data_IF_194146165007
#
_entry.id   IF_194146165007
#
_cell.length_a   1.000
_cell.length_b   1.000
_cell.length_c   1.000
_cell.angle_alpha   90.00
_cell.angle_beta   90.00
_cell.angle_gamma   90.00
#
_symmetry.space_group_name_H-M   'P 1'
#
loop_
_entity.id
_entity.type
_entity.pdbx_description
1 polymer ?
#
# COMPACT_ATOMS: atom_id res chain seq x y z
N UNK A 1 17.27 -41.51 -21.08
CA UNK A 1 16.33 -41.23 -19.80
C UNK A 1 15.61 -39.90 -19.73
N UNK A 2 14.69 -39.35 -20.02
CA UNK A 2 13.82 -38.71 -20.28
C UNK A 2 13.84 -37.35 -18.54
N UNK A 3 14.76 -37.22 -18.25
CA UNK A 3 14.45 -36.28 -16.59
C UNK A 3 13.54 -34.98 -17.21
N UNK A 4 12.26 -35.28 -16.24
CA UNK A 4 11.36 -34.33 -16.22
C UNK A 4 11.90 -32.76 -16.61
N UNK A 5 11.46 -32.00 -17.46
CA UNK A 5 11.57 -30.50 -17.68
C UNK A 5 10.39 -29.96 -17.09
N UNK A 6 10.47 -30.13 -15.45
CA UNK A 6 10.12 -28.85 -14.91
C UNK A 6 8.47 -28.37 -14.86
N UNK A 7 7.97 -29.22 -14.51
CA UNK A 7 6.28 -28.32 -13.74
C UNK A 7 6.35 -27.08 -13.00
N UNK A 8 7.40 -26.07 -12.93
CA UNK A 8 7.92 -25.54 -12.47
C UNK A 8 7.31 -24.07 -13.19
N UNK A 9 6.69 -24.36 -14.36
CA UNK A 9 6.39 -23.00 -15.26
C UNK A 9 4.91 -22.81 -15.69
N UNK A 10 4.15 -23.81 -14.96
CA UNK A 10 2.97 -23.65 -15.21
C UNK A 10 1.81 -23.01 -13.51
N UNK A 11 1.59 -21.41 -14.44
CA UNK A 11 0.60 -20.58 -13.38
C UNK A 11 -0.69 -21.73 -13.43
N UNK A 12 -1.37 -22.24 -12.33
CA UNK A 12 -2.13 -22.77 -12.09
C UNK A 12 -3.00 -22.17 -10.92
N UNK A 13 -4.34 -21.64 -11.33
CA UNK A 13 -5.04 -20.73 -10.38
C UNK A 13 -6.09 -21.72 -9.53
N UNK A 14 -5.84 -21.83 -8.78
CA UNK A 14 -6.06 -22.62 -7.34
C UNK A 14 -7.63 -21.79 -6.93
N UNK A 15 -8.86 -22.51 -6.61
CA UNK A 15 -9.93 -21.78 -6.04
C UNK A 15 -9.25 -20.95 -4.96
N UNK A 16 -10.30 -20.16 -3.88
CA UNK A 16 -9.63 -19.22 -2.66
C UNK A 16 -10.41 -20.39 -2.21
N UNK A 17 -9.55 -20.27 -0.62
CA UNK A 17 -9.87 -21.35 0.30
C UNK A 17 -11.53 -20.58 0.73
N UNK A 18 -12.80 -21.80 0.85
CA UNK A 18 -13.67 -21.01 1.51
C UNK A 18 -13.91 -20.14 2.50
N UNK A 19 -13.03 -20.54 3.42
CA UNK A 19 -13.03 -19.60 4.84
C UNK A 19 -12.73 -17.83 4.51
N UNK A 20 -12.12 -18.03 3.52
CA UNK A 20 -12.38 -16.61 2.89
C UNK A 20 -13.23 -15.58 2.80
N UNK A 21 -14.09 -16.08 2.35
CA UNK A 21 -15.75 -15.94 2.19
C UNK A 21 -16.40 -15.65 3.66
N UNK A 22 -16.18 -16.15 4.55
CA UNK A 22 -16.63 -15.85 6.42
C UNK A 22 -15.83 -15.12 6.99
N UNK A 23 -14.41 -14.53 6.63
CA UNK A 23 -13.88 -13.29 7.00
C UNK A 23 -14.11 -12.06 6.19
N UNK A 24 -14.27 -12.31 5.30
CA UNK A 24 -14.58 -11.09 4.15
C UNK A 24 -16.25 -11.04 4.14
N UNK A 25 -17.22 -11.23 4.86
CA UNK A 25 -18.70 -11.27 4.66
C UNK A 25 -18.77 -9.92 4.87
N UNK A 26 -18.63 -9.21 5.62
CA UNK A 26 -18.38 -7.64 5.52
C UNK A 26 -18.49 -6.51 4.52
N UNK A 27 -18.10 -7.15 3.58
CA UNK A 27 -17.50 -6.33 2.46
C UNK A 27 -18.62 -6.90 1.20
N UNK A 28 -18.60 -6.04 0.05
CA UNK A 28 -19.55 -6.78 -1.02
C UNK A 28 -18.76 -7.99 -1.92
N UNK A 29 -19.35 -8.80 -2.14
CA UNK A 29 -18.73 -10.16 -2.66
C UNK A 29 -17.98 -9.76 -4.25
N UNK A 30 -18.84 -8.40 -4.97
CA UNK A 30 -18.06 -8.15 -6.04
C UNK A 30 -16.33 -7.45 -5.54
N UNK A 31 -16.42 -7.17 -4.80
CA UNK A 31 -15.18 -6.90 -4.53
C UNK A 31 -14.02 -8.23 -4.26
N UNK A 32 -14.57 -8.73 -3.29
CA UNK A 32 -13.34 -10.05 -3.00
C UNK A 32 -13.95 -11.28 -3.58
N UNK A 33 -13.44 -11.29 -4.87
CA UNK A 33 -13.85 -12.15 -6.43
C UNK A 33 -13.25 -13.24 -6.41
N UNK A 34 -13.52 -14.42 -7.17
CA UNK A 34 -12.33 -15.54 -7.64
C UNK A 34 -11.13 -14.67 -8.33
N UNK A 35 -11.68 -13.94 -8.99
CA UNK A 35 -10.86 -13.36 -10.07
C UNK A 35 -9.83 -12.33 -9.73
N UNK A 36 -10.11 -11.58 -8.46
CA UNK A 36 -9.52 -10.76 -7.85
C UNK A 36 -7.99 -11.37 -7.23
N UNK A 37 -8.26 -12.68 -6.67
CA UNK A 37 -7.46 -13.73 -5.91
C UNK A 37 -6.67 -14.28 -7.34
N UNK A 38 -7.44 -14.96 -7.90
CA UNK A 38 -6.27 -15.08 -9.55
C UNK A 38 -4.98 -14.24 -9.72
N UNK A 39 -5.72 -12.61 -10.12
CA UNK A 39 -5.36 -11.74 -10.21
C UNK A 39 -4.01 -11.23 -8.89
N UNK A 40 -4.47 -11.37 -8.02
CA UNK A 40 -3.32 -11.12 -6.93
C UNK A 40 -1.44 -12.39 -6.89
N UNK A 41 -2.73 -13.22 -6.96
CA UNK A 41 -1.21 -14.44 -7.38
C UNK A 41 -0.69 -14.66 -8.37
N UNK A 42 -1.20 -13.93 -9.13
CA UNK A 42 -0.45 -13.70 -10.82
C UNK A 42 0.14 -12.42 -10.28
N UNK A 43 -0.05 -11.26 -9.81
CA UNK A 43 1.06 -10.10 -9.61
C UNK A 43 2.29 -10.52 -8.92
N UNK A 44 1.98 -11.18 -8.06
CA UNK A 44 3.23 -12.24 -6.80
C UNK A 44 4.17 -12.95 -7.79
N UNK A 45 3.37 -13.71 -8.64
CA UNK A 45 4.11 -14.65 -9.73
C UNK A 45 5.03 -13.66 -10.48
N UNK A 46 4.45 -12.95 -11.16
CA UNK A 46 4.74 -12.09 -12.18
C UNK A 46 6.29 -11.11 -11.68
N UNK A 47 5.96 -10.75 -10.37
CA UNK A 47 7.06 -10.02 -10.05
C UNK A 47 8.14 -10.98 -9.36
N UNK A 48 8.35 -12.03 -9.01
CA UNK A 48 8.98 -13.21 -9.16
C UNK A 48 9.69 -12.95 -10.62
N UNK A 49 9.02 -13.68 -12.12
CA UNK A 49 10.01 -13.53 -12.86
C UNK A 49 10.33 -12.21 -13.19
N UNK A 50 9.77 -11.33 -12.84
CA UNK A 50 10.68 -9.69 -12.86
C UNK A 50 11.92 -9.72 -11.95
N UNK A 51 11.62 -9.89 -10.77
CA UNK A 51 13.23 -10.39 -10.04
C UNK A 51 14.44 -10.79 -10.32
N UNK A 52 13.47 -12.27 -11.12
CA UNK A 52 14.40 -13.41 -11.49
C UNK A 52 15.07 -12.31 -12.88
N UNK A 53 14.25 -12.05 -14.09
CA UNK A 53 14.93 -11.45 -14.84
C UNK A 53 16.20 -9.67 -14.20
N UNK A 54 15.81 -9.31 -13.35
CA UNK A 54 16.00 -8.31 -13.23
C UNK A 54 17.25 -8.52 -12.16
N UNK A 55 17.63 -9.38 -11.69
CA UNK A 55 18.78 -10.28 -11.26
C UNK A 55 19.81 -10.60 -11.90
N UNK A 56 19.36 -11.24 -13.23
CA UNK A 56 20.63 -10.80 -14.67
C UNK A 56 20.96 -9.43 -15.40
N UNK A 57 19.98 -8.84 -15.25
CA UNK A 57 19.97 -7.41 -15.69
C UNK A 57 21.64 -6.64 -14.77
N UNK A 58 21.18 -6.82 -13.86
CA UNK A 58 22.08 -6.06 -12.49
C UNK A 58 23.29 -6.69 -11.96
N UNK A 59 23.77 -7.82 -12.87
CA UNK A 59 24.68 -8.86 -12.51
C UNK A 59 24.35 -9.43 -11.25
N UNK A 60 23.52 -9.67 -10.80
CA UNK A 60 23.77 -10.20 -9.09
C UNK A 60 24.39 -12.28 -9.22
N UNK A 61 23.41 -12.53 -9.98
CA UNK A 61 23.76 -13.62 -10.12
C UNK A 61 25.52 -14.54 -9.71
N UNK A 62 26.37 -13.41 -10.65
CA UNK A 62 27.77 -13.79 -10.32
C UNK A 62 28.47 -13.24 -9.60
N UNK A 63 27.73 -12.21 -8.34
CA UNK A 63 27.92 -11.58 -7.50
C UNK A 63 27.72 -12.68 -6.14
N UNK A 64 26.69 -13.58 -5.96
CA UNK A 64 26.18 -13.92 -4.81
C UNK A 64 26.74 -15.81 -5.02
N UNK A 65 27.61 -15.84 -4.90
CA UNK A 65 28.78 -17.10 -4.90
C UNK A 65 29.13 -17.45 -3.79
N UNK A 66 29.15 -16.18 -2.83
CA UNK A 66 29.84 -15.81 -1.48
C UNK A 66 28.21 -15.25 -0.72
N UNK A 67 28.10 -15.23 0.35
CA UNK A 67 27.12 -14.37 1.44
C UNK A 67 27.60 -13.12 1.25
N UNK A 68 26.95 -12.22 1.13
CA UNK A 68 26.73 -10.87 0.63
C UNK A 68 25.54 -10.39 0.90
N UNK A 69 25.25 -9.11 1.57
CA UNK A 69 24.55 -8.24 1.90
C UNK A 69 24.02 -7.33 0.92
N UNK A 70 22.72 -6.54 0.61
CA UNK A 70 22.01 -5.60 -0.22
C UNK A 70 23.39 -4.62 0.13
N UNK A 71 23.80 -4.42 0.91
CA UNK A 71 25.24 -2.93 0.98
C UNK A 71 26.41 -3.34 0.60
N UNK A 72 26.80 -4.68 0.56
CA UNK A 72 27.74 -4.97 0.12
C UNK A 72 27.52 -4.91 -1.49
N UNK A 73 26.65 -5.47 -2.06
CA UNK A 73 26.25 -5.62 -3.69
C UNK A 73 25.93 -4.26 -3.70
N UNK A 74 25.72 -3.36 -3.44
CA UNK A 74 25.36 -1.70 -3.82
C UNK A 74 26.88 -1.96 -4.07
N UNK A 75 27.71 -1.60 -3.04
CA UNK A 75 29.09 -0.88 -3.12
C UNK A 75 29.64 -1.68 -4.46
N UNK A 76 30.01 -3.25 -4.38
CA UNK A 76 30.52 -3.87 -5.52
C UNK A 76 30.16 -3.67 -6.76
N UNK A 77 29.14 -3.33 -7.06
CA UNK A 77 28.50 -2.92 -8.22
C UNK A 77 28.19 -1.92 -8.92
N UNK A 78 28.74 -0.82 -7.83
CA UNK A 78 29.03 0.76 -8.11
C UNK A 78 27.18 1.11 -7.75
N UNK A 79 26.28 0.84 -7.54
CA UNK A 79 25.34 1.25 -7.59
C UNK A 79 25.02 1.89 -6.24
N UNK A 80 23.99 2.96 -6.43
CA UNK A 80 23.81 3.80 -5.61
C UNK A 80 23.40 3.27 -4.20
N UNK A 81 23.46 3.95 -3.23
CA UNK A 81 23.59 3.08 -1.62
C UNK A 81 22.17 2.88 -1.23
N UNK A 82 20.94 3.97 -1.46
CA UNK A 82 19.63 3.57 -1.46
C UNK A 82 19.12 2.86 -2.11
N UNK A 83 19.79 2.17 -3.64
CA UNK A 83 19.07 1.19 -3.98
C UNK A 83 18.93 0.09 -3.50
N UNK A 84 19.51 0.14 -1.88
CA UNK A 84 19.68 -1.46 -1.66
C UNK A 84 18.27 -1.59 -0.83
N UNK A 85 17.34 -1.27 -1.09
CA UNK A 85 15.71 -1.25 -1.00
C UNK A 85 15.31 -2.16 -1.76
N UNK A 86 15.47 -1.29 -3.08
CA UNK A 86 14.60 -2.18 -4.15
C UNK A 86 15.71 -3.47 -4.62
N UNK A 87 16.75 -3.79 -4.11
CA UNK A 87 18.00 -5.10 -4.02
C UNK A 87 17.46 -5.81 -3.44
N UNK A 88 17.23 -5.48 -2.12
CA UNK A 88 16.84 -6.33 -1.07
C UNK A 88 15.39 -7.23 -1.53
N UNK A 89 14.48 -5.87 -1.74
CA UNK A 89 13.00 -7.06 -2.71
C UNK A 89 13.69 -7.98 -3.34
N UNK A 90 14.52 -7.48 -4.57
CA UNK A 90 14.76 -8.48 -5.75
C UNK A 90 15.57 -9.71 -4.74
N UNK A 91 16.82 -9.86 -4.01
CA UNK A 91 16.77 -10.61 -3.33
C UNK A 91 15.83 -11.61 -2.28
N UNK A 92 14.91 -11.30 -1.69
CA UNK A 92 14.17 -11.73 -1.22
C UNK A 92 13.23 -12.46 -1.51
N UNK A 93 12.73 -12.35 -3.06
CA UNK A 93 12.07 -12.82 -4.08
C UNK A 93 12.79 -14.02 -4.84
N UNK A 94 14.57 -13.88 -4.77
CA UNK A 94 15.21 -14.94 -5.07
C UNK A 94 14.87 -16.08 -4.06
N UNK A 95 15.01 -15.57 -2.76
CA UNK A 95 14.69 -16.53 -1.84
C UNK A 95 13.68 -17.30 -1.97
N UNK A 96 11.97 -16.42 -1.78
CA UNK A 96 11.44 -17.07 -1.78
C UNK A 96 10.50 -18.33 -3.12
N UNK A 97 11.22 -18.07 -4.15
CA UNK A 97 11.80 -18.79 -5.38
C UNK A 97 12.98 -19.89 -5.84
N UNK A 98 13.40 -19.89 -4.15
CA UNK A 98 14.37 -20.90 -3.66
C UNK A 98 15.19 -20.67 -4.72
N UNK A 99 15.69 -19.74 -5.44
CA UNK A 99 17.31 -19.60 -6.28
C UNK A 99 18.17 -18.84 -5.21
N UNK A 100 18.06 -18.18 -4.05
CA UNK A 100 19.12 -17.84 -3.33
C UNK A 100 18.52 -18.59 -1.69
N UNK A 101 19.16 -18.40 -0.67
CA UNK A 101 18.83 -18.37 0.67
C UNK A 101 19.52 -17.49 1.45
N UNK A 102 18.91 -17.02 2.49
CA UNK A 102 18.95 -15.93 3.58
C UNK A 102 19.82 -16.34 4.74
N UNK A 103 20.59 -15.83 5.29
CA UNK A 103 20.88 -15.93 6.63
C UNK A 103 20.41 -14.80 7.15
N UNK A 104 20.31 -13.96 8.78
CA UNK A 104 20.32 -13.22 9.62
C UNK A 104 21.53 -13.43 10.91
N UNK A 105 21.87 -12.48 10.97
CA UNK A 105 23.02 -12.60 12.28
C UNK A 105 22.40 -11.27 12.49
N UNK A 106 21.90 -11.03 13.81
CA UNK A 106 21.55 -9.68 14.50
C UNK A 106 20.62 -8.90 13.36
N UNK A 107 21.00 -8.36 13.47
CA UNK A 107 19.82 -6.60 12.09
C UNK A 107 20.76 -6.89 10.51
N UNK A 108 21.66 -8.13 10.10
CA UNK A 108 22.27 -7.98 9.00
C UNK A 108 21.92 -9.66 8.67
N UNK A 109 20.93 -8.68 7.27
CA UNK A 109 20.87 -10.19 6.29
C UNK A 109 21.98 -10.28 5.06
N UNK A 110 22.36 -11.66 4.94
CA UNK A 110 22.93 -11.88 4.26
C UNK A 110 22.37 -12.75 3.02
N UNK A 111 22.62 -12.79 1.81
CA UNK A 111 22.16 -13.67 0.71
C UNK A 111 23.53 -14.91 -0.29
N UNK A 112 23.21 -15.66 -0.46
CA UNK A 112 24.02 -17.02 -1.12
C UNK A 112 23.16 -17.47 -2.36
N UNK A 113 23.78 -17.68 -3.25
CA UNK A 113 23.00 -18.21 -4.34
C UNK A 113 22.87 -19.97 -4.16
N UNK A 114 21.94 -20.34 -4.26
CA UNK A 114 21.99 -21.92 -4.26
C UNK A 114 21.69 -22.39 -5.16
N UNK A 115 20.81 -21.81 -6.43
CA UNK A 115 20.77 -22.76 -7.88
C UNK A 115 20.65 -21.19 -8.86
N UNK A 116 21.00 -21.58 -9.96
CA UNK A 116 21.01 -20.64 -11.37
C UNK A 116 19.50 -19.89 -11.55
N UNK A 117 18.78 -18.81 -11.12
CA UNK A 117 17.47 -18.66 -11.79
C UNK A 117 17.44 -19.14 -13.36
N UNK A 118 16.14 -19.35 -13.25
CA UNK A 118 15.52 -19.80 -14.49
C UNK A 118 15.25 -18.43 -15.55
N UNK A 119 15.30 -18.96 -16.86
CA UNK A 119 15.20 -17.66 -17.66
C UNK A 119 13.51 -17.46 -17.73
N UNK A 120 13.21 -16.18 -17.41
CA UNK A 120 12.52 -15.73 -17.12
C UNK A 120 11.01 -15.62 -18.41
N UNK A 121 9.67 -16.13 -18.54
CA UNK A 121 8.61 -16.04 -19.37
C UNK A 121 7.78 -14.71 -19.02
N UNK A 122 7.91 -13.25 -19.14
CA UNK A 122 6.86 -11.86 -18.93
C UNK A 122 5.95 -12.06 -19.84
N UNK A 123 6.28 -12.54 -21.33
CA UNK A 123 5.38 -12.59 -21.94
C UNK A 123 3.92 -13.44 -22.18
N UNK A 124 4.51 -15.27 -21.23
CA UNK A 124 3.68 -15.99 -20.90
C UNK A 124 2.61 -15.49 -19.50
N UNK A 125 3.16 -14.83 -18.65
CA UNK A 125 2.33 -14.45 -17.41
C UNK A 125 1.74 -13.30 -17.73
N UNK A 126 2.48 -12.35 -18.86
CA UNK A 126 1.30 -11.50 -18.57
C UNK A 126 0.05 -11.36 -19.55
N UNK A 127 0.15 -12.45 -20.54
CA UNK A 127 -0.93 -12.70 -21.17
C UNK A 127 -2.04 -13.35 -20.49
N UNK A 128 -1.58 -14.72 -19.59
CA UNK A 128 -2.33 -15.28 -18.36
C UNK A 128 -3.00 -14.03 -17.49
N UNK A 129 -2.85 -12.95 -17.19
CA UNK A 129 -3.34 -11.82 -16.06
C UNK A 129 -4.30 -11.03 -17.28
N UNK A 130 -3.73 -10.58 -18.17
CA UNK A 130 -4.63 -10.22 -19.12
C UNK A 130 -6.39 -11.21 -19.53
N UNK A 131 -5.79 -12.20 -19.75
CA UNK A 131 -6.82 -13.63 -19.67
C UNK A 131 -7.60 -13.40 -18.46
N UNK A 132 -7.28 -13.45 -17.15
CA UNK A 132 -7.51 -13.55 -15.95
C UNK A 132 -8.59 -12.48 -15.54
N UNK A 133 -8.38 -10.82 -16.20
CA UNK A 133 -8.67 -10.30 -15.79
C UNK A 133 -7.81 -8.93 -17.14
N UNK A 134 -8.78 -8.10 -18.42
CA UNK A 134 -7.99 -7.50 -18.93
C UNK A 134 -7.65 -6.04 -17.58
N UNK A 135 -8.33 -5.92 -16.58
CA UNK A 135 -8.19 -4.76 -15.68
C UNK A 135 -6.73 -4.81 -15.28
N UNK A 136 -6.21 -5.88 -15.14
CA UNK A 136 -5.17 -6.26 -15.01
C UNK A 136 -3.68 -5.57 -15.67
N UNK A 137 -3.58 -5.33 -16.93
CA UNK A 137 -3.02 -4.41 -17.71
C UNK A 137 -2.47 -2.93 -17.04
N UNK A 138 -3.33 -2.55 -15.99
CA UNK A 138 -3.18 -1.25 -15.24
C UNK A 138 -1.54 -1.37 -14.46
N UNK A 139 -1.76 -2.90 -13.58
CA UNK A 139 -0.84 -3.28 -12.70
C UNK A 139 0.49 -3.39 -13.76
N UNK A 140 -0.17 -4.11 -14.82
CA UNK A 140 1.08 -5.15 -15.29
C UNK A 140 2.25 -4.00 -16.14
N UNK A 141 1.27 -3.20 -16.88
CA UNK A 141 2.20 -2.06 -17.64
C UNK A 141 2.63 -1.21 -16.26
N UNK A 142 1.84 -0.81 -15.03
CA UNK A 142 3.26 -0.34 -14.12
C UNK A 142 4.43 -0.68 -13.69
N UNK A 143 4.30 -1.95 -13.20
CA UNK A 143 5.05 -3.14 -12.88
C UNK A 143 6.42 -3.26 -14.35
N UNK A 144 5.96 -3.40 -14.83
CA UNK A 144 6.98 -3.35 -16.70
C UNK A 144 7.65 -2.43 -16.59
N UNK A 145 7.08 -1.06 -16.65
CA UNK A 145 8.09 0.53 -16.71
C UNK A 145 8.73 0.26 -14.91
N UNK A 146 8.52 0.29 -14.34
CA UNK A 146 8.76 0.16 -13.15
C UNK A 146 10.03 -0.64 -13.65
N UNK A 147 10.19 -1.69 -13.89
CA UNK A 147 11.04 -2.70 -13.59
C UNK A 147 12.26 -2.37 -14.94
N UNK A 148 12.06 -1.47 -16.48
CA UNK A 148 12.42 -1.55 -16.84
C UNK A 148 13.46 -0.24 -16.81
N UNK A 149 13.38 0.85 -15.74
CA UNK A 149 14.14 1.51 -15.11
C UNK A 149 15.05 1.06 -14.26
N UNK A 150 15.19 0.32 -14.02
CA UNK A 150 15.96 -0.28 -12.36
C UNK A 150 17.28 -0.22 -13.09
N UNK A 151 18.07 -0.87 -13.58
CA UNK A 151 19.37 -0.29 -14.48
C UNK A 151 19.75 1.30 -14.24
N UNK A 152 18.79 1.70 -14.70
CA UNK A 152 19.50 3.01 -14.59
C UNK A 152 19.39 4.05 -13.52
N UNK A 153 18.17 3.34 -12.53
CA UNK A 153 18.14 4.08 -11.54
C UNK A 153 19.23 3.35 -10.53
N UNK A 154 19.65 2.02 -10.47
CA UNK A 154 20.57 1.84 -9.54
C UNK A 154 21.76 2.01 -9.88
N UNK A 155 22.28 2.23 -10.95
CA UNK A 155 23.73 3.23 -11.61
C UNK A 155 23.83 5.00 -10.88
N UNK A 156 22.42 5.27 -10.56
CA UNK A 156 22.37 6.86 -10.42
C UNK A 156 22.11 7.64 -11.57
N UNK A 157 22.39 6.91 -12.79
CA UNK A 157 22.09 7.36 -14.26
C UNK A 157 20.68 8.00 -14.30
N UNK A 158 19.59 8.20 -13.63
CA UNK A 158 18.15 8.58 -13.28
C UNK A 158 17.84 7.96 -11.74
N UNK A 159 16.46 9.08 -11.84
CA UNK A 159 16.12 8.79 -10.87
C UNK A 159 14.20 8.07 -10.92
N UNK A 160 14.16 7.02 -10.06
CA UNK A 160 12.81 6.51 -9.89
C UNK A 160 11.87 7.55 -9.57
N UNK A 161 12.10 8.68 -8.64
CA UNK A 161 10.39 9.25 -8.79
C UNK A 161 10.22 10.13 -10.24
N UNK A 162 11.76 10.39 -10.91
CA UNK A 162 11.72 11.20 -12.55
C UNK A 162 10.81 10.53 -13.13
N UNK A 163 11.20 8.81 -13.12
CA UNK A 163 10.54 8.29 -14.37
C UNK A 163 9.20 8.04 -13.86
N UNK A 164 9.06 7.65 -12.37
CA UNK A 164 7.17 7.29 -12.20
C UNK A 164 6.95 8.35 -11.73
N UNK A 165 7.05 9.46 -11.14
CA UNK A 165 6.30 10.77 -11.51
C UNK A 165 6.26 11.54 -11.77
N UNK A 166 6.94 11.31 -13.08
CA UNK A 166 7.00 12.55 -14.38
C UNK A 166 5.88 12.09 -15.01
N UNK A 167 6.41 12.85 -16.36
CA UNK A 167 5.09 13.12 -17.61
C UNK A 167 4.77 11.21 -18.10
N UNK A 168 6.09 10.41 -17.78
CA UNK A 168 5.60 8.87 -18.64
C UNK A 168 4.97 8.13 -17.59
N UNK A 169 5.40 8.34 -16.31
CA UNK A 169 5.09 7.56 -15.07
C UNK A 169 3.20 8.09 -14.91
N UNK A 170 3.30 9.25 -14.73
CA UNK A 170 1.65 9.83 -14.15
C UNK A 170 0.84 9.35 -14.82
N UNK A 171 0.71 8.87 -16.33
CA UNK A 171 -0.96 8.08 -17.10
C UNK A 171 -0.84 6.64 -16.67
N UNK A 172 0.27 6.12 -16.47
CA UNK A 172 0.26 4.56 -15.70
C UNK A 172 -0.29 4.67 -14.37
N UNK A 173 0.05 5.77 -13.59
CA UNK A 173 -0.53 5.98 -11.93
C UNK A 173 -1.93 6.20 -11.86
N UNK A 174 -2.12 7.33 -13.27
CA UNK A 174 -3.75 7.19 -13.45
C UNK A 174 -4.47 6.08 -13.48
N UNK A 175 -4.28 5.40 -14.18
CA UNK A 175 -4.58 3.93 -14.23
C UNK A 175 -4.78 3.08 -13.03
N UNK A 176 -3.06 2.58 -12.97
CA UNK A 176 -3.27 1.78 -11.19
C UNK A 176 -4.06 2.59 -10.06
N UNK A 177 -4.30 3.44 -9.95
CA UNK A 177 -5.18 4.12 -8.85
C UNK A 177 -6.27 4.42 -9.15
N UNK A 178 -7.01 3.74 -10.46
CA UNK A 178 -8.22 3.78 -10.88
C UNK A 178 -9.47 2.57 -9.92
N UNK A 179 -10.80 3.32 -9.46
CA UNK A 179 -11.18 1.80 -9.14
C UNK A 179 -11.60 1.01 -10.33
N UNK A 180 -11.56 0.75 -11.54
CA UNK A 180 -11.40 -0.34 -12.44
C UNK A 180 -10.34 -1.58 -12.49
N UNK A 181 -8.73 -0.93 -11.53
CA UNK A 181 -7.32 -2.06 -11.51
C UNK A 181 -8.11 -2.41 -10.16
N UNK A 182 -9.01 -4.08 -10.16
CA UNK A 182 -9.30 -4.56 -9.10
C UNK A 182 -8.27 -4.84 -8.17
N UNK A 183 -7.02 -4.70 -8.35
CA UNK A 183 -5.77 -5.26 -7.38
C UNK A 183 -5.48 -3.92 -6.78
N UNK A 184 -5.51 -2.82 -7.17
CA UNK A 184 -5.79 -1.60 -6.04
C UNK A 184 -7.41 -1.25 -5.12
N UNK A 185 -8.21 -1.12 -6.34
CA UNK A 185 -9.16 -0.96 -5.81
C UNK A 185 -9.79 -1.42 -4.72
N UNK A 186 -9.49 -2.69 -4.02
CA UNK A 186 -9.34 -3.32 -3.17
C UNK A 186 -9.30 -2.77 -2.01
N UNK A 187 -8.69 -1.70 -1.92
CA UNK A 187 -7.69 -0.38 -0.97
C UNK A 187 -8.57 0.23 -0.38
N UNK A 188 -9.41 1.01 -1.53
CA UNK A 188 -10.44 2.15 -1.31
C UNK A 188 -11.77 1.57 -1.19
N UNK A 189 -12.37 0.20 -1.42
CA UNK A 189 -13.45 -0.55 -0.97
C UNK A 189 -13.02 -0.87 1.00
N UNK A 190 -11.62 -1.43 1.56
CA UNK A 190 -12.46 -1.65 2.39
C UNK A 190 -12.31 -0.53 4.03
N UNK A 191 -11.25 0.65 3.76
CA UNK A 191 -11.10 1.70 3.80
C UNK A 191 -12.45 2.80 3.87
N UNK A 192 -13.50 2.54 2.50
CA UNK A 192 -14.74 3.02 2.33
C UNK A 192 -15.85 2.08 3.61
N UNK A 193 -15.84 0.89 3.17
CA UNK A 193 -16.62 0.04 3.95
C UNK A 193 -16.36 0.48 5.81
N UNK A 194 -15.39 0.48 6.07
CA UNK A 194 -15.24 0.62 7.79
C UNK A 194 -15.37 2.17 7.86
N UNK A 195 -15.20 3.38 7.14
CA UNK A 195 -15.48 4.51 7.49
C UNK A 195 -17.00 5.01 6.94
N UNK A 196 -17.53 4.35 6.48
CA UNK A 196 -18.91 4.20 6.26
C UNK A 196 -19.77 4.14 7.45
N UNK A 197 -19.54 2.18 8.23
CA UNK A 197 -20.15 1.88 9.56
C UNK A 197 -19.44 2.54 10.42
N UNK A 198 -18.63 3.50 10.80
CA UNK A 198 -18.42 4.23 11.92
C UNK A 198 -18.95 5.21 11.62
N UNK A 199 -19.31 5.99 10.45
CA UNK A 199 -20.24 7.17 10.41
C UNK A 199 -22.12 6.89 10.51
N UNK A 200 -21.64 5.68 10.80
CA UNK A 200 -23.71 5.19 10.18
C UNK A 200 -24.70 5.65 11.68
N UNK A 201 -24.24 5.99 12.88
CA UNK A 201 -24.96 6.32 13.65
C UNK A 201 -24.81 7.98 14.01
N UNK A 202 -24.08 8.85 12.97
CA UNK A 202 -24.01 10.12 13.08
C UNK A 202 -24.92 10.67 12.41
N UNK A 203 -25.44 11.86 13.12
CA UNK A 203 -26.62 12.17 12.27
C UNK A 203 -25.85 13.91 11.07
N UNK A 204 -24.41 14.28 11.43
CA UNK A 204 -24.09 15.24 10.52
C UNK A 204 -22.54 15.08 10.88
N UNK A 205 -22.04 14.73 9.49
CA UNK A 205 -20.67 14.69 8.89
C UNK A 205 -19.68 15.30 8.67
N UNK A 206 -18.37 15.45 8.79
CA UNK A 206 -17.51 16.69 8.31
C UNK A 206 -16.27 15.27 8.03
N UNK A 207 -16.06 15.63 6.96
CA UNK A 207 -15.23 14.79 6.32
C UNK A 207 -13.73 15.52 5.85
N UNK A 208 -12.32 14.44 6.85
CA UNK A 208 -11.43 15.34 6.20
C UNK A 208 -10.67 13.95 5.71
N UNK A 209 -10.23 14.48 3.93
CA UNK A 209 -9.65 13.22 3.20
C UNK A 209 -8.31 13.83 2.91
N UNK A 210 -7.13 13.26 3.58
CA UNK A 210 -5.68 13.38 3.52
C UNK A 210 -5.49 12.45 2.57
N UNK A 211 -4.27 12.97 1.22
CA UNK A 211 -3.49 12.12 -0.24
C UNK A 211 -4.57 11.26 -0.81
N UNK A 212 -5.94 12.63 -1.79
CA UNK A 212 -6.68 11.44 -1.97
C UNK A 212 -6.66 11.60 -3.46
N UNK A 213 -5.55 11.42 -4.05
CA UNK A 213 -5.23 11.81 -5.57
C UNK A 213 -5.94 12.18 -6.59
N UNK A 214 -6.44 11.65 -7.46
CA UNK A 214 -7.69 12.22 -8.44
C UNK A 214 -8.90 11.65 -7.73
N UNK A 215 -9.02 11.09 -6.39
CA UNK A 215 -10.31 10.97 -5.65
C UNK A 215 -11.01 9.83 -6.15
N UNK A 216 -10.07 8.58 -6.17
CA UNK A 216 -10.35 7.14 -6.66
C UNK A 216 -11.12 6.53 -5.19
N UNK A 217 -10.86 6.79 -4.05
CA UNK A 217 -10.83 6.50 -2.89
C UNK A 217 -11.83 6.93 -2.37
N UNK A 218 -12.38 8.74 -2.22
CA UNK A 218 -13.38 10.06 -2.19
C UNK A 218 -14.73 8.89 -2.88
N UNK A 219 -14.10 8.51 -4.76
CA UNK A 219 -15.66 8.02 -4.89
C UNK A 219 -16.61 6.81 -4.48
N UNK A 220 -15.44 6.11 -4.04
CA UNK A 220 -16.16 4.37 -3.52
C UNK A 220 -16.65 4.97 -1.38
N UNK A 221 -16.21 6.10 -1.10
CA UNK A 221 -17.08 6.24 0.08
C UNK A 221 -18.02 7.07 -0.04
N UNK A 222 -18.27 8.01 -1.23
CA UNK A 222 -19.36 8.83 -1.57
C UNK A 222 -20.86 7.54 -2.39
N UNK A 223 -19.78 6.87 -2.99
CA UNK A 223 -20.88 5.85 -3.34
C UNK A 223 -21.71 4.93 -2.29
N UNK A 224 -20.67 4.48 -1.38
CA UNK A 224 -21.37 3.68 -0.01
C UNK A 224 -22.15 4.45 0.86
N UNK A 225 -21.84 5.95 1.08
CA UNK A 225 -22.58 6.52 1.70
C UNK A 225 -23.69 6.95 1.05
N UNK A 226 -24.14 7.15 -0.17
CA UNK A 226 -25.08 7.14 -0.87
C UNK A 226 -26.21 5.82 -0.68
N UNK A 227 -25.66 4.75 -1.12
CA UNK A 227 -26.39 3.52 -0.81
C UNK A 227 -26.69 2.51 0.58
N UNK A 228 -26.13 3.46 1.73
CA UNK A 228 -26.51 3.24 2.78
C UNK A 228 -27.37 4.79 3.42
N UNK A 229 -27.77 5.92 2.49
CA UNK A 229 -28.87 6.55 2.72
C UNK A 229 -27.87 7.87 3.61
N UNK A 230 -26.62 7.70 4.30
CA UNK A 230 -25.96 8.54 4.63
C UNK A 230 -25.31 10.08 4.21
N UNK A 231 -25.85 10.00 2.43
CA UNK A 231 -24.95 11.35 1.76
C UNK A 231 -25.30 12.56 2.19
N UNK A 232 -27.41 12.84 2.45
CA UNK A 232 -27.60 14.33 3.08
C UNK A 232 -27.51 14.56 4.09
N UNK A 233 -26.41 13.60 4.64
CA UNK A 233 -25.68 13.93 6.32
C UNK A 233 -24.40 14.90 6.47
N UNK A 234 -23.51 14.66 5.04
CA UNK A 234 -22.56 15.41 4.91
C UNK A 234 -22.68 16.85 5.05
N UNK A 235 -22.10 17.75 5.67
CA UNK A 235 -22.30 18.87 6.03
C UNK A 235 -21.36 19.43 5.51
N UNK A 236 -19.82 18.57 5.38
CA UNK A 236 -18.98 19.43 4.80
C UNK A 236 -18.04 18.08 4.53
N UNK A 237 -17.43 17.91 2.85
CA UNK A 237 -16.23 17.02 2.92
C UNK A 237 -14.97 17.77 2.42
N UNK A 238 -13.91 18.26 3.25
CA UNK A 238 -12.66 18.56 2.86
C UNK A 238 -11.66 17.12 2.43
N UNK A 239 -11.52 17.64 0.61
CA UNK A 239 -10.89 16.85 0.66
C UNK A 239 -9.14 17.47 -0.13
N UNK A 240 -8.01 16.96 0.09
CA UNK A 240 -6.43 17.03 0.46
C UNK A 240 -6.09 16.51 -0.45
N UNK A 241 -5.10 17.30 -1.26
CA UNK A 241 -3.91 16.41 -2.20
C UNK A 241 -3.09 17.34 -2.49
N UNK A 242 -1.88 17.30 -2.03
CA UNK A 242 -0.51 18.56 -2.21
C UNK A 242 -0.36 18.57 -3.51
N UNK A 243 -0.52 17.40 -4.80
CA UNK A 243 -0.20 18.20 -6.17
C UNK A 243 -1.57 18.48 -6.79
N UNK A 244 -1.25 19.77 -7.23
CA UNK A 244 -2.45 20.80 -7.90
C UNK A 244 -2.68 19.99 -9.19
N UNK A 245 -2.48 19.09 -9.73
CA UNK A 245 -2.94 18.29 -11.06
C UNK A 245 -3.88 17.43 -10.86
N UNK A 246 -3.28 16.13 -9.52
CA UNK A 246 -3.90 15.52 -8.91
C UNK A 246 -5.66 16.14 -8.12
N UNK A 247 -5.42 17.16 -7.47
CA UNK A 247 -6.65 18.12 -7.02
C UNK A 247 -7.37 17.99 -7.76
N UNK A 248 -7.19 18.62 -9.02
CA UNK A 248 -7.70 19.26 -10.00
C UNK A 248 -8.80 18.04 -10.62
N UNK A 249 -8.08 16.68 -10.73
CA UNK A 249 -8.41 15.61 -11.45
C UNK A 249 -9.63 15.23 -10.36
N UNK A 250 -9.68 15.36 -9.34
CA UNK A 250 -10.66 14.87 -8.68
C UNK A 250 -11.54 15.56 -8.05
N UNK A 251 -11.32 17.21 -8.20
CA UNK A 251 -12.46 18.31 -8.28
C UNK A 251 -13.61 17.72 -9.19
N UNK A 252 -12.67 18.05 -10.83
CA UNK A 252 -13.77 17.89 -11.78
C UNK A 252 -14.34 16.76 -11.76
N UNK A 253 -14.26 15.61 -11.33
CA UNK A 253 -14.27 13.96 -10.93
C UNK A 253 -15.56 13.83 -10.46
N UNK A 254 -15.48 14.63 -9.17
CA UNK A 254 -16.36 14.15 -8.17
C UNK A 254 -17.42 15.31 -7.95
N UNK A 255 -17.24 16.76 -8.18
CA UNK A 255 -18.03 18.13 -8.39
C UNK A 255 -19.12 18.26 -9.69
N UNK A 256 -18.77 17.11 -10.70
CA UNK A 256 -19.57 16.56 -11.90
C UNK A 256 -20.66 15.49 -11.25
N UNK A 257 -20.18 14.88 -10.33
CA UNK A 257 -21.07 13.36 -9.75
C UNK A 257 -22.15 13.85 -8.87
N UNK A 258 -21.14 14.89 -7.85
CA UNK A 258 -22.58 15.14 -7.14
C UNK A 258 -22.00 16.69 -6.64
N UNK A 259 -23.34 17.17 -7.37
CA UNK A 259 -23.23 18.53 -7.88
C UNK A 259 -23.91 19.31 -6.46
N UNK A 260 -24.60 18.87 -5.46
CA UNK A 260 -25.07 19.24 -4.73
C UNK A 260 -24.44 19.15 -3.01
N UNK A 261 -23.56 18.51 -3.09
CA UNK A 261 -22.37 18.09 -1.93
C UNK A 261 -21.64 19.33 -1.90
N UNK A 262 -21.51 19.56 -0.76
CA UNK A 262 -20.45 20.46 0.08
C UNK A 262 -19.16 19.94 0.13
N UNK A 263 -18.37 19.61 -1.10
CA UNK A 263 -17.57 19.17 -1.41
C UNK A 263 -15.86 20.19 -1.30
N UNK A 264 -14.94 20.34 -0.78
CA UNK A 264 -14.24 21.25 -0.67
C UNK A 264 -13.11 20.82 -1.25
N UNK A 265 -11.63 21.67 -1.62
CA UNK A 265 -10.58 21.28 -2.07
C UNK A 265 -9.48 22.22 -1.48
N UNK A 266 -8.82 21.45 -0.65
CA UNK A 266 -7.19 21.83 -0.43
C UNK A 266 -5.92 21.40 -0.43
N UNK A 267 -4.74 22.19 -0.69
CA UNK A 267 -3.44 21.20 -0.92
C UNK A 267 -3.08 20.86 1.02
N UNK A 268 -2.51 19.78 1.11
CA UNK A 268 -2.10 19.44 2.19
C UNK A 268 -1.08 18.60 2.20
N UNK A 269 0.06 19.21 2.78
CA UNK A 269 1.23 18.24 2.88
C UNK A 269 1.37 17.62 4.61
N UNK A 270 1.35 16.57 4.21
CA UNK A 270 1.14 15.42 5.72
C UNK A 270 2.34 15.35 6.47
N UNK A 271 3.46 15.90 6.01
CA UNK A 271 4.48 16.14 6.83
C UNK A 271 5.08 17.66 7.92
N UNK A 272 4.30 18.38 7.42
CA UNK A 272 3.88 19.74 8.45
C UNK A 272 2.40 19.76 9.14
N UNK A 273 2.55 20.97 10.06
CA UNK A 273 1.72 21.29 10.80
C UNK A 273 0.05 21.62 10.33
N UNK A 274 -0.80 20.50 10.27
CA UNK A 274 -1.96 20.40 9.89
C UNK A 274 -2.76 21.82 9.92
N UNK A 275 -2.62 22.70 11.29
CA UNK A 275 -3.40 23.82 11.46
C UNK A 275 -2.28 24.87 10.91
N UNK A 276 -1.61 25.03 10.47
CA UNK A 276 -0.73 25.90 9.99
C UNK A 276 -1.55 26.06 8.17
N UNK A 277 -2.07 25.04 7.62
CA UNK A 277 -2.31 24.69 6.33
C UNK A 277 -3.74 24.64 6.09
N UNK A 278 -4.70 25.27 7.02
CA UNK A 278 -6.25 25.55 7.44
C UNK A 278 -6.55 24.21 7.87
N UNK A 279 -6.59 23.40 8.28
CA UNK A 279 -6.68 22.36 8.68
C UNK A 279 -7.18 22.62 10.45
N UNK A 280 -8.55 22.67 10.79
CA UNK A 280 -8.67 23.10 12.38
C UNK A 280 -8.92 21.81 12.83
N UNK A 281 -8.28 22.18 14.08
CA UNK A 281 -7.99 21.18 15.21
C UNK A 281 -9.67 20.57 15.87
N UNK A 282 -10.13 19.22 16.29
CA UNK A 282 -11.76 19.19 16.62
C UNK A 282 -12.86 19.17 15.64
N UNK A 283 -12.46 19.41 14.03
CA UNK A 283 -13.58 19.62 13.50
C UNK A 283 -14.34 18.38 13.36
N UNK A 284 -13.31 17.25 12.60
CA UNK A 284 -13.45 16.34 11.88
C UNK A 284 -14.47 15.35 12.13
N UNK A 285 -15.39 14.48 12.09
CA UNK A 285 -16.42 13.19 12.70
C UNK A 285 -14.93 12.06 12.02
N UNK A 286 -14.44 12.17 10.67
CA UNK A 286 -13.75 11.40 10.26
C UNK A 286 -12.58 12.05 9.14
N UNK A 287 -11.50 11.34 9.78
CA UNK A 287 -10.28 11.83 8.80
C UNK A 287 -9.85 10.43 8.37
N UNK A 288 -10.21 10.60 6.91
CA UNK A 288 -10.11 9.60 6.12
C UNK A 288 -9.09 9.59 4.58
N UNK A 289 -7.78 8.63 5.17
CA UNK A 289 -6.27 8.46 4.05
C UNK A 289 -6.56 7.27 3.65
N UNK A 290 -6.25 6.65 1.99
CA UNK A 290 -5.71 5.63 1.48
C UNK A 290 -4.76 5.39 0.72
N UNK A 291 -3.86 4.21 1.16
CA UNK A 291 -2.48 4.18 0.48
C UNK A 291 -2.04 5.79 0.90
N UNK A 292 -1.52 6.63 2.08
CA UNK A 292 -0.89 7.69 2.10
C UNK A 292 0.09 7.83 3.16
N UNK A 293 -0.31 7.37 4.56
CA UNK A 293 -0.07 7.73 5.98
C UNK A 293 1.40 6.86 5.30
N UNK A 294 1.42 5.55 5.00
CA UNK A 294 2.77 4.47 4.97
C UNK A 294 3.80 5.64 4.50
N UNK A 295 3.63 6.58 3.47
CA UNK A 295 4.92 7.71 3.09
C UNK A 295 4.71 8.90 4.02
N UNK A 296 3.85 8.97 5.04
CA UNK A 296 4.83 10.26 5.90
C UNK A 296 6.13 9.78 6.29
N UNK A 297 7.06 11.03 6.55
CA UNK A 297 8.45 10.90 7.05
C UNK A 297 8.61 10.68 8.32
N UNK A 298 7.22 10.97 9.11
CA UNK A 298 7.53 10.90 10.69
C UNK A 298 6.07 10.53 11.29
N UNK A 299 5.77 8.97 10.76
CA UNK A 299 4.42 8.57 11.22
C UNK A 299 3.87 8.60 12.80
N UNK A 300 4.18 8.90 13.10
CA UNK A 300 3.72 9.20 14.93
C UNK A 300 3.50 10.79 14.73
N UNK A 301 3.50 11.24 13.63
CA UNK A 301 3.48 12.98 13.83
C UNK A 301 2.22 13.57 12.98
N UNK A 302 2.30 12.42 11.79
CA UNK A 302 1.32 12.77 11.24
C UNK A 302 -0.28 11.90 11.31
N UNK A 303 0.03 10.62 11.92
CA UNK A 303 -1.33 10.34 13.05
C UNK A 303 -1.69 11.03 14.17
N UNK A 304 -0.62 12.00 14.74
CA UNK A 304 -1.21 12.48 15.97
C UNK A 304 -1.55 14.37 15.36
N UNK A 305 -1.52 14.68 13.89
CA UNK A 305 -2.12 15.65 13.15
C UNK A 305 -3.12 14.98 13.07
N UNK A 306 -3.44 14.03 12.34
CA UNK A 306 -4.80 13.67 12.15
C UNK A 306 -5.81 13.45 13.55
N UNK A 307 -5.20 12.67 14.79
CA UNK A 307 -5.87 12.71 15.76
C UNK A 307 -6.52 13.95 16.58
N UNK A 308 -5.44 15.23 16.22
CA UNK A 308 -5.99 16.89 16.35
C UNK A 308 -7.03 17.49 15.45
N UNK A 309 -6.73 16.51 14.15
CA UNK A 309 -8.14 17.60 13.71
C UNK A 309 -9.19 16.62 13.78
N UNK A 310 -9.27 15.78 14.94
CA UNK A 310 -10.92 14.65 14.94
C UNK A 310 -11.17 15.38 15.91
N UNK A 311 -12.62 15.71 16.00
CA UNK A 311 -13.60 16.04 16.64
C UNK A 311 -13.31 15.07 17.81
N UNK A 312 -14.28 15.17 19.34
CA UNK A 312 -13.95 14.36 20.33
C UNK A 312 -15.18 12.81 19.61
N UNK A 313 -14.62 11.61 19.92
CA UNK A 313 -15.26 10.70 19.32
C UNK A 313 -15.13 10.52 18.15
N UNK A 314 -14.06 11.28 17.05
CA UNK A 314 -14.24 10.68 15.66
C UNK A 314 -13.16 10.18 15.62
N UNK A 315 -13.32 9.43 14.24
CA UNK A 315 -12.74 8.25 13.96
C UNK A 315 -11.31 8.76 12.42
N UNK A 316 -10.21 7.78 12.41
CA UNK A 316 -9.66 8.35 11.44
C UNK A 316 -9.50 6.59 11.28
N UNK A 317 -9.90 6.78 10.03
CA UNK A 317 -9.85 5.06 9.15
C UNK A 317 -9.03 5.62 7.94
N UNK A 318 -7.86 4.73 7.82
CA UNK A 318 -6.84 4.75 6.65
C UNK A 318 -6.67 2.93 6.31
N UNK A 319 -7.00 3.08 4.93
CA UNK A 319 -7.07 2.10 3.87
C UNK A 319 -5.79 1.61 3.52
N UNK A 320 -5.10 0.55 3.52
CA UNK A 320 -3.54 0.63 3.18
C UNK A 320 -3.52 -0.82 2.66
N UNK A 321 -2.48 -0.67 1.89
CA UNK A 321 -1.56 -1.85 1.30
C UNK A 321 -0.71 -2.44 2.90
N UNK A 322 -0.85 -3.89 3.16
CA UNK A 322 -0.68 -4.43 4.51
C UNK A 322 0.51 -5.51 3.79
N UNK A 323 1.45 -5.51 5.20
CA UNK A 323 2.71 -6.49 4.31
C UNK A 323 1.98 -7.82 5.53
N UNK A 324 1.98 -9.52 4.73
CA UNK A 324 1.07 -10.17 5.99
C UNK A 324 1.50 -10.53 6.65
N UNK A 325 3.25 -10.78 6.45
CA UNK A 325 4.45 -10.70 7.39
C UNK A 325 5.47 -9.80 7.13
N UNK A 326 6.48 -9.84 8.47
CA UNK A 326 7.56 -9.20 8.61
C UNK A 326 8.42 -9.84 7.33
N UNK A 327 8.95 -8.60 6.86
CA UNK A 327 9.86 -9.15 5.60
C UNK A 327 9.34 -9.58 4.74
N UNK A 328 8.52 -9.92 4.34
CA UNK A 328 7.76 -10.62 3.32
C UNK A 328 7.42 -9.87 2.04
N UNK A 329 8.45 -9.48 1.06
CA UNK A 329 8.08 -8.59 -0.27
C UNK A 329 6.66 -8.95 -0.60
N UNK A 330 5.98 -8.02 -1.48
CA UNK A 330 4.89 -7.70 -1.92
C UNK A 330 4.95 -7.45 -3.66
N UNK A 331 4.51 -7.45 -4.36
CA UNK A 331 4.57 -7.20 -5.72
C UNK A 331 4.15 -5.45 -5.70
N UNK A 332 3.60 -4.77 -4.76
CA UNK A 332 3.45 -3.18 -5.43
C UNK A 332 4.65 -3.02 -4.75
N UNK A 333 5.87 -3.51 -3.74
CA UNK A 333 6.66 -2.82 -4.01
C UNK A 333 7.81 -2.56 -4.64
N UNK A 334 7.99 -3.55 -5.57
CA UNK A 334 8.72 -3.11 -7.19
C UNK A 334 8.49 -1.73 -7.37
N UNK A 335 7.37 -1.49 -8.35
CA UNK A 335 7.42 0.31 -8.27
C UNK A 335 7.58 1.35 -7.31
N UNK A 336 7.24 0.78 -6.27
CA UNK A 336 7.76 1.73 -4.80
C UNK A 336 8.80 1.67 -4.26
N UNK A 337 9.93 0.89 -4.14
CA UNK A 337 10.98 1.06 -3.50
C UNK A 337 12.16 1.69 -4.43
N UNK A 338 11.81 2.08 -5.75
CA UNK A 338 12.54 2.74 -6.16
C UNK A 338 12.74 4.41 -6.32
N UNK A 339 11.49 4.46 -5.77
CA UNK A 339 11.02 6.01 -5.29
C UNK A 339 11.72 6.56 -4.12
N UNK A 340 12.47 7.35 -4.16
CA UNK A 340 12.88 8.04 -2.53
C UNK A 340 11.80 9.42 -1.95
N UNK A 341 10.94 9.37 -2.17
CA UNK A 341 9.24 9.43 -1.88
C UNK A 341 8.89 8.67 -1.08
N UNK A 342 8.50 7.41 -1.53
CA UNK A 342 8.43 6.36 -0.55
C UNK A 342 9.22 5.48 0.58
N UNK A 343 10.57 5.47 0.11
CA UNK A 343 12.02 5.21 0.68
C UNK A 343 12.76 5.99 1.83
N UNK A 344 12.37 7.40 1.58
CA UNK A 344 12.90 8.69 2.23
C UNK A 344 11.68 8.83 3.84
N UNK A 345 11.62 7.86 4.16
CA UNK A 345 11.01 7.96 5.91
C UNK A 345 11.87 7.53 7.04
N UNK A 346 11.14 8.06 8.44
CA UNK A 346 12.02 7.84 9.53
C UNK A 346 11.30 6.51 9.62
N UNK A 347 12.65 5.35 10.32
CA UNK A 347 12.01 4.22 11.03
C UNK A 347 11.95 4.14 12.19
N UNK A 348 11.31 3.38 12.31
CA UNK A 348 11.53 2.63 14.03
C UNK A 348 11.25 1.54 14.31
N UNK A 349 11.90 0.53 14.55
CA UNK A 349 11.86 -0.88 14.86
C UNK A 349 10.78 -1.74 15.24
N UNK A 350 9.63 -0.83 16.13
CA UNK A 350 8.89 -1.21 16.57
C UNK A 350 7.38 -1.24 15.79
N UNK A 351 7.43 -0.22 15.18
CA UNK A 351 6.16 0.55 14.26
C UNK A 351 6.69 0.51 12.80
N UNK A 352 7.95 0.89 12.47
CA UNK A 352 7.91 0.97 10.97
C UNK A 352 9.64 0.53 10.54
N UNK A 353 9.72 -0.71 10.86
CA UNK A 353 11.23 -1.29 10.55
C UNK A 353 12.20 -1.14 9.35
N UNK A 354 10.79 -0.67 8.05
CA UNK A 354 11.56 -0.67 6.61
C UNK A 354 11.04 0.20 6.51
N UNK A 355 11.20 0.76 5.66
CA UNK A 355 10.32 2.02 4.73
C UNK A 355 9.02 0.84 4.12
N UNK A 356 7.70 1.91 3.55
CA UNK A 356 7.23 1.56 2.36
C UNK A 356 5.92 0.64 3.24
N UNK A 357 5.10 -0.02 3.07
CA UNK A 357 3.77 -0.84 3.68
C UNK A 357 4.34 -1.39 4.85
N UNK A 358 3.35 -1.21 6.64
CA UNK A 358 3.54 -2.38 7.65
C UNK A 358 2.67 -3.22 7.60
N UNK A 359 3.23 -4.00 8.57
CA UNK A 359 2.41 -5.80 8.90
C UNK A 359 0.99 -4.94 9.81
N UNK A 360 -0.20 -5.49 9.82
CA UNK A 360 -1.25 -5.14 11.00
C UNK A 360 -0.74 -5.06 12.46
N UNK A 361 0.14 -5.32 12.81
CA UNK A 361 0.37 -5.40 14.42
C UNK A 361 1.47 -3.61 14.22
N UNK A 362 2.50 -3.93 13.42
CA UNK A 362 2.96 -2.32 13.01
C UNK A 362 2.15 -1.15 12.90
N UNK A 363 0.50 -1.14 12.42
CA UNK A 363 -0.03 -0.52 12.35
C UNK A 363 -0.59 -0.05 13.66
N UNK A 364 -1.16 -1.07 14.07
CA UNK A 364 -1.73 -1.20 15.81
C UNK A 364 -1.04 -0.62 16.62
N UNK A 365 0.92 -1.25 16.65
CA UNK A 365 1.31 -0.10 17.60
C UNK A 365 1.39 1.41 16.96
N UNK A 366 1.33 1.83 15.82
CA UNK A 366 1.41 2.94 15.32
C UNK A 366 0.29 3.95 15.73
N UNK A 367 -0.80 3.53 16.09
CA UNK A 367 -1.84 4.55 16.49
C UNK A 367 -2.26 4.05 18.01
N UNK A 368 -1.87 2.97 18.60
CA UNK A 368 -1.33 3.23 19.99
C UNK A 368 -0.70 4.13 20.66
N UNK A 369 0.73 3.90 19.71
CA UNK A 369 1.71 5.35 20.51
C UNK A 369 1.25 6.70 20.01
N UNK A 370 0.42 7.14 18.62
CA UNK A 370 -0.13 7.79 18.41
C UNK A 370 -1.63 8.22 19.24
N UNK A 371 -1.76 7.85 20.74
CA UNK A 371 -3.00 7.91 21.33
C UNK A 371 -4.42 7.72 21.23
N UNK A 372 -4.49 7.02 20.06
CA UNK A 372 -5.90 5.96 19.51
C UNK A 372 -6.74 5.32 20.84
N UNK A 373 -7.35 5.12 21.07
CA UNK A 373 -8.46 4.39 22.47
C UNK A 373 -8.31 3.49 21.96
N UNK A 374 -8.25 2.54 20.80
CA UNK A 374 -8.84 1.35 19.93
C UNK A 374 -8.24 1.17 18.82
N UNK A 375 -7.13 0.33 18.34
CA UNK A 375 -6.96 0.08 16.63
C UNK A 375 -7.43 -1.01 16.81
N UNK A 376 -8.21 -1.07 15.61
CA UNK A 376 -8.99 -2.16 14.82
C UNK A 376 -8.24 -2.00 13.16
N UNK A 377 -8.32 -3.48 12.82
CA UNK A 377 -8.02 -3.75 11.64
C UNK A 377 -8.69 -4.86 10.94
N UNK A 378 -9.20 -4.50 9.88
CA UNK A 378 -9.89 -5.18 9.19
C UNK A 378 -9.95 -5.24 8.09
N UNK A 379 -10.32 -6.28 7.44
CA UNK A 379 -10.71 -7.43 7.54
C UNK A 379 -9.86 -8.19 9.08
N UNK A 380 -10.00 -9.29 9.13
CA UNK A 380 -9.28 -9.83 10.28
C UNK A 380 -8.03 -10.88 9.62
N UNK A 381 -6.96 -10.05 9.18
CA UNK A 381 -6.04 -10.21 8.29
C UNK A 381 -5.41 -11.07 9.04
N UNK A 382 -4.96 -11.50 10.87
CA UNK A 382 -4.27 -12.93 11.21
C UNK A 382 -4.69 -13.50 10.60
N UNK A 383 -6.27 -13.84 10.88
CA UNK A 383 -6.48 -15.29 10.65
C UNK A 383 -6.17 -15.37 8.44
N UNK A 384 -6.74 -14.54 7.68
CA UNK A 384 -6.78 -14.88 6.84
C UNK A 384 -4.99 -14.90 6.00
N UNK A 385 -4.49 -14.38 6.66
CA UNK A 385 -2.55 -15.02 6.77
C UNK A 385 -2.67 -16.20 6.59
N UNK A 386 -3.12 -16.73 7.67
CA UNK A 386 -2.84 -18.43 7.88
C UNK A 386 -3.15 -18.89 6.32
N UNK A 387 -4.08 -18.81 5.76
CA UNK A 387 -4.91 -19.73 4.67
C UNK A 387 -4.36 -18.50 3.64
N UNK A 388 -4.27 -17.42 3.21
CA UNK A 388 -3.62 -17.13 2.19
C UNK A 388 -2.84 -15.85 2.46
N UNK A 389 -1.69 -16.44 2.10
CA UNK A 389 -0.65 -15.22 2.69
C UNK A 389 0.16 -14.46 1.78
N UNK A 390 -1.32 -14.58 0.75
CA UNK A 390 -0.76 -12.83 -0.16
C UNK A 390 -1.73 -12.17 0.10
N UNK A 391 -1.97 -11.99 0.64
CA UNK A 391 -3.38 -11.07 1.60
C UNK A 391 -2.71 -9.62 2.22
N UNK A 392 -3.28 -8.84 1.33
CA UNK A 392 -2.25 -7.36 1.27
C UNK A 392 -3.15 -6.17 1.51
N UNK A 393 -4.05 -6.31 1.69
CA UNK A 393 -4.75 -5.29 1.52
C UNK A 393 -5.94 -4.67 3.04
N UNK A 394 -5.64 -3.65 3.75
CA UNK A 394 -6.46 -3.69 5.15
C UNK A 394 -6.93 -2.27 5.18
N UNK A 395 -8.40 -2.30 6.40
CA UNK A 395 -8.51 -0.81 7.33
C UNK A 395 -8.09 -0.86 8.54
N UNK A 396 -7.24 0.40 8.85
CA UNK A 396 -6.75 0.69 9.84
C UNK A 396 -8.12 1.82 10.82
N UNK A 397 -7.89 1.46 11.96
CA UNK A 397 -9.32 2.38 12.59
C UNK A 397 -9.05 2.53 14.24
N UNK A 398 -8.58 4.17 14.28
CA UNK A 398 -8.44 4.43 15.46
C UNK A 398 -9.83 5.31 16.28
N UNK A 399 -10.34 5.52 17.25
CA UNK A 399 -10.83 6.32 17.67
C UNK A 399 -10.47 7.62 18.85
N UNK A 400 -10.43 8.85 18.30
CA UNK A 400 -10.19 10.09 19.02
C UNK A 400 -10.60 9.81 20.61
N UNK A 401 -10.55 9.29 21.26
CA UNK A 401 -11.21 9.22 22.92
C UNK A 401 -10.41 9.87 23.57
N UNK A 402 -10.94 11.10 24.33
CA UNK A 402 -10.60 11.72 24.65
C UNK A 402 -10.26 10.81 26.03
N UNK A 403 -8.94 11.10 26.72
CA UNK A 403 -8.70 10.12 27.85
C UNK A 403 -9.48 11.23 28.80
N UNK A 404 -10.46 10.72 29.76
CA UNK A 404 -11.27 11.34 30.88
C UNK A 404 -9.82 11.58 32.06
N UNK A 405 -8.86 12.58 31.34
CA UNK A 405 -8.39 12.79 33.02
C UNK A 405 -9.20 12.54 33.89
N UNK A 406 -9.25 11.34 34.72
CA UNK A 406 -10.07 11.33 35.77
C UNK A 406 -9.18 12.26 36.83
N UNK A 407 -10.10 13.23 37.40
CA UNK A 407 -9.88 14.56 38.24
C UNK A 407 -9.47 13.91 39.57
N UNK A 408 -9.50 12.81 40.39
CA UNK A 408 -8.90 11.95 41.32
C UNK A 408 -7.59 11.17 41.54
N UNK A 409 -6.83 12.23 40.53
CA UNK A 409 -5.52 11.43 41.37
C UNK A 409 -4.85 13.06 41.99
N UNK A 410 -5.15 14.17 41.95
CA UNK A 410 -4.54 14.98 42.76
C UNK A 410 -4.60 15.55 43.68
N UNK A 411 -5.13 14.64 44.82
CA UNK A 411 -5.32 14.31 46.10
C UNK A 411 -4.46 13.29 47.05
N UNK A 412 -3.33 13.14 47.03
CA UNK A 412 -2.82 13.34 48.82
C UNK A 412 -1.60 13.37 49.00
#
# INVERSE_FOLDING_TARGET
MNAVLSDAHKFETQRSDPRLAQWLQQFPPTVFSERLYQSIELMERYSIELAVDLSRQLNLVDQLGDWRTADELCRMLSFQSRFKFALSWILKRLVESGCAEARTDGQIRSYHLRKRPWQPDLKLFRAAGLTIDPANAATLDLLDHAASVYPAVASGQQSGDHNLLGPQGVPLWLNYFHNDNLTYAVNNWVGAVLAADHLSTRHALRILEVGAGTGSASEILLQLLAERGLLPRIERYLITEPNAYFRRCSQRKLAGRYPNLTLEWAPLDLDLPWNTQGIPSGEFDLVYAVNVMHISKNLLFSLNEARSALAADGWLVIGECVRPYDNQPIYPELMFQILDSFTNVQTDPEIRPNPGFLTAEQWRRAFSRAGFGHAEVAPDIDRIREIYPHFFTGAICGQNTETVNDPASSRD
#
